data_IF_955211881073
#
_entry.id   IF_955211881073
#
_cell.length_a   1.000
_cell.length_b   1.000
_cell.length_c   1.000
_cell.angle_alpha   90.00
_cell.angle_beta   90.00
_cell.angle_gamma   90.00
#
_symmetry.space_group_name_H-M   'P 1'
#
loop_
_entity.id
_entity.type
_entity.pdbx_description
1 polymer ?
2 non-polymer ?
3 non-polymer ?
4 non-polymer ?
5 non-polymer ?
6 water ?
#
# COMPACT_ATOMS: atom_id res chain seq x y z
N UNK A 6 -24.10 13.23 -17.27
CA UNK A 6 -23.34 14.17 -16.37
C UNK A 6 -21.89 13.71 -16.16
N UNK A 7 -20.95 14.24 -16.97
CA UNK A 7 -19.62 13.66 -17.17
C UNK A 7 -18.77 13.59 -15.90
N UNK A 8 -17.79 12.70 -15.93
CA UNK A 8 -17.16 12.23 -14.70
C UNK A 8 -15.74 11.85 -15.06
N UNK A 9 -14.78 12.18 -14.18
CA UNK A 9 -13.47 11.58 -14.37
C UNK A 9 -13.44 10.06 -14.19
N UNK A 10 -14.49 9.48 -13.61
CA UNK A 10 -14.41 8.10 -13.11
C UNK A 10 -15.30 7.18 -13.95
N UNK A 11 -15.03 5.88 -13.95
CA UNK A 11 -16.06 4.89 -14.27
C UNK A 11 -16.15 3.82 -13.17
N UNK A 12 -17.36 3.52 -12.72
CA UNK A 12 -17.63 2.47 -11.72
C UNK A 12 -17.87 1.12 -12.37
N UNK A 13 -17.37 0.06 -11.74
CA UNK A 13 -17.73 -1.30 -12.10
C UNK A 13 -18.29 -2.07 -10.92
N UNK A 14 -19.06 -3.13 -11.23
CA UNK A 14 -19.18 -4.23 -10.31
C UNK A 14 -18.24 -5.37 -10.70
N UNK A 15 -18.23 -6.42 -9.87
CA UNK A 15 -17.31 -7.54 -10.14
C UNK A 15 -17.54 -8.27 -11.45
N UNK A 16 -18.80 -8.42 -11.85
CA UNK A 16 -19.15 -8.97 -13.17
C UNK A 16 -18.47 -8.17 -14.29
N UNK A 17 -18.75 -6.87 -14.29
CA UNK A 17 -18.21 -5.98 -15.32
C UNK A 17 -16.70 -6.02 -15.27
N UNK A 18 -16.13 -5.98 -14.07
CA UNK A 18 -14.68 -5.89 -13.96
C UNK A 18 -14.02 -7.16 -14.44
N UNK A 19 -14.56 -8.31 -14.02
CA UNK A 19 -13.88 -9.59 -14.31
C UNK A 19 -13.81 -9.94 -15.80
N UNK A 20 -14.79 -9.44 -16.57
CA UNK A 20 -14.76 -9.55 -18.04
C UNK A 20 -13.54 -8.91 -18.68
N UNK A 21 -12.89 -7.99 -17.97
CA UNK A 21 -11.71 -7.33 -18.52
C UNK A 21 -10.43 -8.12 -18.26
N UNK A 22 -10.58 -9.35 -17.79
CA UNK A 22 -9.40 -10.17 -17.57
C UNK A 22 -8.74 -10.48 -18.91
N UNK A 23 -9.58 -10.63 -19.94
CA UNK A 23 -9.18 -11.31 -21.17
C UNK A 23 -8.48 -12.63 -20.88
N UNK A 24 -7.29 -12.84 -21.46
CA UNK A 24 -6.63 -14.12 -21.23
C UNK A 24 -5.28 -13.99 -20.53
N UNK A 25 -5.19 -12.99 -19.67
CA UNK A 25 -4.15 -12.90 -18.65
C UNK A 25 -4.04 -14.22 -17.88
N UNK A 26 -2.83 -14.80 -17.85
CA UNK A 26 -2.57 -16.07 -17.17
C UNK A 26 -2.62 -15.96 -15.64
N UNK A 27 -3.14 -16.97 -14.96
CA UNK A 27 -2.99 -17.08 -13.51
C UNK A 27 -1.73 -17.86 -13.14
N UNK A 28 -0.77 -17.17 -12.53
CA UNK A 28 0.57 -17.72 -12.32
C UNK A 28 0.82 -18.08 -10.85
N UNK A 29 -0.25 -18.14 -10.06
CA UNK A 29 -0.14 -18.22 -8.61
C UNK A 29 -0.91 -19.41 -8.07
N UNK A 30 -0.28 -20.17 -7.17
CA UNK A 30 -0.90 -21.36 -6.59
C UNK A 30 -1.57 -21.00 -5.26
N UNK A 31 -2.38 -21.92 -4.75
CA UNK A 31 -3.00 -21.72 -3.45
C UNK A 31 -1.99 -21.61 -2.32
N UNK A 32 -0.93 -22.40 -2.35
CA UNK A 32 0.09 -22.29 -1.33
C UNK A 32 0.84 -20.95 -1.40
N UNK A 33 0.99 -20.42 -2.62
CA UNK A 33 1.75 -19.21 -2.82
C UNK A 33 0.94 -18.02 -2.30
N UNK A 34 -0.36 -18.10 -2.49
CA UNK A 34 -1.32 -17.10 -2.03
C UNK A 34 -1.40 -16.98 -0.50
N UNK A 35 -1.35 -18.11 0.20
CA UNK A 35 -1.14 -18.13 1.65
C UNK A 35 0.03 -17.26 2.13
N UNK A 36 1.21 -17.39 1.53
CA UNK A 36 2.32 -16.58 2.01
C UNK A 36 2.05 -15.10 1.86
N UNK A 37 1.02 -14.74 1.09
CA UNK A 37 0.79 -13.34 0.79
C UNK A 37 -0.29 -12.78 1.69
N UNK A 38 -1.18 -13.67 2.14
CA UNK A 38 -2.40 -13.27 2.85
C UNK A 38 -2.08 -12.79 4.27
N UNK A 39 -2.63 -11.62 4.62
CA UNK A 39 -2.47 -11.09 5.96
C UNK A 39 -3.47 -11.67 6.95
N UNK A 40 -3.13 -11.57 8.24
CA UNK A 40 -4.06 -11.97 9.29
C UNK A 40 -5.39 -11.27 9.12
N UNK A 41 -6.43 -12.08 8.95
CA UNK A 41 -7.79 -11.58 8.88
C UNK A 41 -8.24 -11.33 7.46
N UNK A 42 -7.33 -11.43 6.49
CA UNK A 42 -7.74 -11.22 5.10
C UNK A 42 -8.30 -12.49 4.41
N UNK A 43 -9.21 -12.29 3.47
CA UNK A 43 -10.06 -13.37 2.95
C UNK A 43 -9.76 -13.76 1.48
N UNK A 44 -8.69 -13.19 0.93
CA UNK A 44 -8.44 -13.34 -0.49
C UNK A 44 -8.30 -14.81 -0.89
N UNK A 45 -9.01 -15.24 -1.94
CA UNK A 45 -8.81 -16.54 -2.57
C UNK A 45 -8.46 -16.40 -4.06
N UNK A 46 -8.01 -17.48 -4.69
CA UNK A 46 -7.72 -17.48 -6.12
C UNK A 46 -8.87 -16.91 -6.93
N UNK A 47 -10.09 -17.23 -6.55
CA UNK A 47 -11.17 -16.71 -7.37
C UNK A 47 -11.04 -15.17 -7.41
N UNK A 48 -10.81 -14.55 -6.25
CA UNK A 48 -10.73 -13.10 -6.15
C UNK A 48 -9.52 -12.60 -6.91
N UNK A 49 -8.40 -13.30 -6.79
CA UNK A 49 -7.24 -12.98 -7.60
C UNK A 49 -7.60 -12.91 -9.09
N UNK A 50 -8.40 -13.87 -9.56
CA UNK A 50 -8.65 -14.03 -10.98
C UNK A 50 -9.60 -12.94 -11.43
N UNK A 51 -10.66 -12.72 -10.65
CA UNK A 51 -11.68 -11.80 -11.09
C UNK A 51 -11.35 -10.31 -10.85
N UNK A 52 -10.41 -10.03 -9.95
CA UNK A 52 -10.14 -8.66 -9.53
C UNK A 52 -8.69 -8.29 -9.79
N UNK A 53 -7.75 -9.13 -9.37
CA UNK A 53 -6.37 -8.76 -9.50
C UNK A 53 -5.79 -8.96 -10.89
N UNK A 54 -6.42 -9.82 -11.69
CA UNK A 54 -5.82 -10.13 -12.98
C UNK A 54 -6.05 -9.04 -14.03
N UNK A 55 -7.29 -8.53 -14.15
CA UNK A 55 -7.58 -7.33 -14.94
C UNK A 55 -6.79 -6.11 -14.46
N UNK A 56 -6.67 -5.95 -13.14
CA UNK A 56 -5.78 -4.92 -12.59
C UNK A 56 -4.38 -5.08 -13.16
N UNK A 57 -3.84 -6.28 -13.13
CA UNK A 57 -2.48 -6.47 -13.61
C UNK A 57 -2.43 -6.16 -15.11
N UNK A 58 -3.54 -6.41 -15.82
CA UNK A 58 -3.55 -6.14 -17.26
C UNK A 58 -3.52 -4.63 -17.51
N UNK A 59 -4.50 -3.92 -16.95
CA UNK A 59 -4.48 -2.45 -16.90
C UNK A 59 -3.09 -1.90 -16.68
N UNK A 60 -2.36 -2.43 -15.69
CA UNK A 60 -1.06 -1.85 -15.39
C UNK A 60 -0.03 -2.13 -16.48
N UNK A 61 -0.08 -3.33 -17.07
CA UNK A 61 0.84 -3.75 -18.12
C UNK A 61 0.65 -2.81 -19.31
N UNK A 62 -0.60 -2.55 -19.65
CA UNK A 62 -0.94 -1.59 -20.69
C UNK A 62 -0.35 -0.20 -20.40
N UNK A 63 -0.51 0.27 -19.16
CA UNK A 63 -0.02 1.57 -18.74
C UNK A 63 1.50 1.69 -18.62
N UNK A 64 2.19 0.59 -18.34
CA UNK A 64 3.63 0.71 -18.13
C UNK A 64 4.25 1.10 -19.47
N UNK A 65 3.71 0.54 -20.54
CA UNK A 65 4.25 0.74 -21.87
C UNK A 65 3.97 2.18 -22.31
N UNK A 66 2.71 2.58 -22.28
CA UNK A 66 2.29 3.94 -22.57
C UNK A 66 3.04 4.99 -21.77
N UNK A 67 3.24 4.72 -20.48
CA UNK A 67 3.88 5.66 -19.58
C UNK A 67 5.36 5.88 -19.92
N UNK A 68 6.03 4.82 -20.36
CA UNK A 68 7.40 4.94 -20.82
C UNK A 68 7.52 5.90 -22.01
N UNK A 69 6.57 5.82 -22.94
CA UNK A 69 6.52 6.72 -24.09
C UNK A 69 6.66 8.15 -23.60
N UNK A 70 5.97 8.44 -22.50
CA UNK A 70 5.88 9.79 -21.96
C UNK A 70 7.22 10.33 -21.48
N UNK A 71 7.98 9.53 -20.75
CA UNK A 71 9.32 9.94 -20.34
C UNK A 71 10.27 10.00 -21.53
N UNK A 72 9.99 9.18 -22.54
CA UNK A 72 10.86 9.08 -23.70
C UNK A 72 10.71 10.35 -24.55
N UNK A 73 9.49 10.87 -24.61
CA UNK A 73 9.22 12.11 -25.34
C UNK A 73 9.96 13.28 -24.71
N UNK A 74 9.96 13.34 -23.37
CA UNK A 74 10.76 14.35 -22.69
C UNK A 74 12.26 14.19 -22.93
N UNK A 75 12.73 12.94 -22.97
CA UNK A 75 14.15 12.69 -23.17
C UNK A 75 14.52 13.06 -24.60
N UNK A 76 13.60 12.80 -25.53
CA UNK A 76 13.79 13.20 -26.90
C UNK A 76 13.89 14.72 -26.95
N UNK A 77 12.88 15.39 -26.44
CA UNK A 77 12.88 16.85 -26.39
C UNK A 77 14.24 17.35 -25.92
N UNK A 78 14.78 16.75 -24.87
CA UNK A 78 16.01 17.26 -24.30
C UNK A 78 17.28 16.89 -25.06
N UNK A 79 17.12 16.19 -26.19
CA UNK A 79 18.25 15.66 -26.96
C UNK A 79 19.12 14.72 -26.15
N UNK A 80 18.48 13.71 -25.55
CA UNK A 80 19.17 12.89 -24.57
C UNK A 80 19.49 11.51 -25.14
N UNK A 81 20.64 10.94 -24.73
CA UNK A 81 21.08 9.60 -25.08
C UNK A 81 20.00 8.66 -25.61
N UNK A 82 18.97 8.38 -24.81
CA UNK A 82 17.84 7.56 -25.26
C UNK A 82 17.17 6.84 -24.10
N UNK A 83 17.90 5.90 -23.50
CA UNK A 83 17.36 4.96 -22.53
C UNK A 83 18.26 3.73 -22.49
N UNK A 84 18.58 3.25 -21.30
CA UNK A 84 18.88 1.83 -21.12
C UNK A 84 17.59 1.01 -21.16
N UNK A 85 17.51 0.03 -22.08
CA UNK A 85 16.32 -0.80 -22.21
C UNK A 85 16.22 -1.85 -21.11
N UNK A 86 17.34 -2.10 -20.43
CA UNK A 86 17.38 -2.91 -19.22
C UNK A 86 17.13 -2.08 -17.96
N UNK A 87 17.28 -0.76 -18.07
CA UNK A 87 16.90 0.20 -17.03
C UNK A 87 16.02 1.33 -17.55
N UNK A 88 14.71 1.04 -17.73
CA UNK A 88 13.73 2.10 -17.97
C UNK A 88 13.48 2.91 -16.69
N UNK A 89 12.78 4.02 -16.83
CA UNK A 89 12.33 4.79 -15.68
C UNK A 89 11.39 3.93 -14.84
N UNK A 90 11.66 3.80 -13.53
CA UNK A 90 10.81 2.95 -12.69
C UNK A 90 9.34 3.39 -12.64
N UNK A 91 8.44 2.42 -12.81
CA UNK A 91 7.00 2.68 -12.72
C UNK A 91 6.57 2.58 -11.24
N UNK A 92 5.98 3.67 -10.73
CA UNK A 92 5.79 3.78 -9.28
C UNK A 92 4.30 3.63 -8.97
N UNK A 93 3.98 2.68 -8.08
CA UNK A 93 2.58 2.37 -7.79
C UNK A 93 2.33 2.63 -6.31
N UNK A 94 1.35 3.47 -6.02
CA UNK A 94 1.01 3.78 -4.64
C UNK A 94 -0.13 2.91 -4.15
N UNK A 95 -0.12 2.51 -2.88
CA UNK A 95 -1.27 1.77 -2.34
C UNK A 95 -1.67 2.37 -1.01
N UNK A 96 -2.89 2.91 -0.94
CA UNK A 96 -3.29 3.71 0.21
C UNK A 96 -4.53 3.12 0.88
N UNK A 97 -4.79 3.62 2.08
CA UNK A 97 -6.06 3.35 2.74
C UNK A 97 -5.84 3.16 4.23
N UNK A 98 -6.93 2.93 4.95
CA UNK A 98 -6.96 2.82 6.40
C UNK A 98 -6.07 1.70 6.93
N UNK A 99 -5.66 1.83 8.19
CA UNK A 99 -5.15 0.71 8.97
C UNK A 99 -6.22 -0.40 8.88
N UNK A 100 -5.81 -1.65 8.79
CA UNK A 100 -6.72 -2.82 8.93
C UNK A 100 -7.55 -3.08 7.68
N UNK A 101 -7.39 -2.29 6.62
CA UNK A 101 -8.23 -2.43 5.43
C UNK A 101 -7.63 -3.49 4.51
N UNK A 102 -6.41 -3.95 4.79
CA UNK A 102 -5.77 -4.97 3.93
C UNK A 102 -4.80 -4.47 2.87
N UNK A 103 -4.22 -3.28 3.03
CA UNK A 103 -3.29 -2.78 2.00
C UNK A 103 -2.14 -3.78 1.83
N UNK A 104 -1.64 -4.33 2.93
CA UNK A 104 -0.42 -5.12 2.80
C UNK A 104 -0.68 -6.38 1.95
N UNK A 105 -1.92 -6.87 1.92
CA UNK A 105 -2.24 -8.05 1.11
C UNK A 105 -2.36 -7.63 -0.35
N UNK A 106 -3.13 -6.60 -0.62
CA UNK A 106 -3.23 -6.08 -1.98
C UNK A 106 -1.85 -5.85 -2.56
N UNK A 107 -0.94 -5.29 -1.79
CA UNK A 107 0.35 -4.93 -2.38
C UNK A 107 1.19 -6.18 -2.62
N UNK A 108 1.20 -7.09 -1.65
CA UNK A 108 1.96 -8.34 -1.81
C UNK A 108 1.41 -9.15 -2.99
N UNK A 109 0.09 -9.16 -3.14
CA UNK A 109 -0.48 -9.91 -4.25
C UNK A 109 -0.13 -9.23 -5.58
N UNK A 110 -0.34 -7.93 -5.67
CA UNK A 110 0.05 -7.20 -6.86
C UNK A 110 1.52 -7.44 -7.19
N UNK A 111 2.40 -7.32 -6.21
CA UNK A 111 3.81 -7.54 -6.51
C UNK A 111 4.03 -8.91 -7.15
N UNK A 112 3.32 -9.92 -6.65
CA UNK A 112 3.59 -11.32 -7.03
C UNK A 112 3.11 -11.52 -8.46
N UNK A 113 1.96 -10.93 -8.76
CA UNK A 113 1.43 -10.97 -10.11
C UNK A 113 2.33 -10.27 -11.11
N UNK A 114 2.73 -9.02 -10.82
CA UNK A 114 3.64 -8.33 -11.72
C UNK A 114 4.98 -9.04 -11.87
N UNK A 115 5.50 -9.67 -10.83
CA UNK A 115 6.85 -10.23 -10.96
C UNK A 115 6.80 -11.44 -11.88
N UNK A 116 5.58 -11.93 -12.11
CA UNK A 116 5.34 -13.07 -12.98
C UNK A 116 4.90 -12.71 -14.41
N UNK A 117 4.87 -11.43 -14.77
CA UNK A 117 4.80 -11.07 -16.18
C UNK A 117 5.97 -11.68 -16.93
N UNK A 118 5.91 -11.53 -18.26
CA UNK A 118 6.82 -12.20 -19.17
C UNK A 118 8.31 -11.99 -18.92
N UNK A 119 8.81 -10.75 -19.01
CA UNK A 119 10.25 -10.52 -18.85
C UNK A 119 10.79 -10.66 -17.43
N UNK A 120 9.92 -11.07 -16.51
CA UNK A 120 10.25 -11.12 -15.08
C UNK A 120 10.87 -9.81 -14.60
N UNK A 121 10.03 -8.75 -14.56
CA UNK A 121 10.46 -7.44 -14.09
C UNK A 121 10.83 -7.51 -12.61
N UNK A 122 11.90 -6.83 -12.19
CA UNK A 122 12.20 -6.62 -10.77
C UNK A 122 11.18 -5.69 -10.09
N UNK A 123 10.39 -6.26 -9.18
CA UNK A 123 9.28 -5.54 -8.55
C UNK A 123 9.46 -5.43 -7.04
N UNK A 124 9.82 -4.22 -6.61
CA UNK A 124 10.06 -3.96 -5.21
C UNK A 124 8.84 -3.41 -4.49
N UNK A 125 8.77 -3.67 -3.20
CA UNK A 125 7.61 -3.27 -2.44
C UNK A 125 8.16 -2.65 -1.17
N UNK A 126 7.77 -1.41 -0.91
CA UNK A 126 8.26 -0.71 0.29
C UNK A 126 7.07 -0.12 1.04
N UNK A 127 7.12 -0.17 2.36
CA UNK A 127 6.04 0.32 3.19
C UNK A 127 6.53 1.60 3.82
N UNK A 128 5.68 2.60 3.92
CA UNK A 128 6.08 3.88 4.47
C UNK A 128 6.27 3.85 5.99
N UNK A 129 6.01 2.71 6.62
CA UNK A 129 6.22 2.74 8.07
C UNK A 129 7.69 2.83 8.44
N UNK A 130 8.59 2.41 7.55
CA UNK A 130 10.03 2.61 7.73
C UNK A 130 10.40 4.09 7.84
N UNK A 131 9.50 4.98 7.45
CA UNK A 131 9.78 6.41 7.38
C UNK A 131 9.11 7.12 8.53
N UNK A 132 8.48 6.35 9.42
CA UNK A 132 8.01 6.95 10.66
C UNK A 132 9.22 7.51 11.39
N UNK A 133 9.04 8.61 12.12
CA UNK A 133 10.05 8.97 13.10
C UNK A 133 10.15 7.85 14.13
N UNK A 134 11.38 7.57 14.62
CA UNK A 134 11.52 6.65 15.75
C UNK A 134 10.90 7.20 17.03
N UNK A 135 10.70 6.36 18.04
CA UNK A 135 9.85 6.71 19.17
C UNK A 135 10.44 7.92 19.91
N UNK A 136 11.76 8.04 19.93
CA UNK A 136 12.42 9.00 20.80
C UNK A 136 12.17 10.36 20.19
N UNK A 137 12.15 10.39 18.87
CA UNK A 137 11.82 11.60 18.12
C UNK A 137 10.32 11.95 18.12
N UNK A 138 9.46 10.93 18.02
CA UNK A 138 8.03 11.17 18.15
C UNK A 138 7.77 11.70 19.56
N UNK A 139 8.39 11.09 20.56
CA UNK A 139 8.23 11.56 21.92
C UNK A 139 8.65 13.03 22.05
N UNK A 140 9.76 13.38 21.41
CA UNK A 140 10.21 14.76 21.43
C UNK A 140 9.15 15.70 20.86
N UNK A 141 8.49 15.24 19.80
CA UNK A 141 7.51 16.04 19.09
C UNK A 141 6.10 15.90 19.65
N UNK A 142 5.96 15.23 20.78
CA UNK A 142 4.65 14.90 21.35
C UNK A 142 3.73 14.07 20.46
N UNK A 143 4.29 13.13 19.70
CA UNK A 143 3.52 12.45 18.65
C UNK A 143 3.35 10.95 18.93
N UNK A 144 3.63 10.52 20.16
CA UNK A 144 3.65 9.09 20.41
C UNK A 144 2.27 8.44 20.24
N UNK A 145 1.23 9.27 20.26
CA UNK A 145 -0.15 8.81 20.04
C UNK A 145 -0.69 9.22 18.67
N UNK A 146 0.22 9.47 17.72
CA UNK A 146 -0.20 9.91 16.39
C UNK A 146 0.55 9.17 15.30
N UNK A 147 1.05 8.00 15.62
CA UNK A 147 1.72 7.23 14.58
C UNK A 147 0.70 7.01 13.48
N UNK A 148 1.13 7.26 12.24
CA UNK A 148 0.27 7.14 11.09
C UNK A 148 -0.33 8.45 10.63
N UNK A 149 -0.42 9.45 11.52
CA UNK A 149 -0.74 10.80 11.09
C UNK A 149 0.40 11.40 10.22
N UNK A 150 0.05 12.28 9.28
CA UNK A 150 1.05 12.77 8.33
C UNK A 150 2.30 13.31 9.03
N UNK A 151 2.12 13.96 10.16
CA UNK A 151 3.23 14.58 10.85
C UNK A 151 4.12 13.56 11.56
N UNK A 152 3.74 12.28 11.58
CA UNK A 152 4.56 11.33 12.35
C UNK A 152 5.64 10.74 11.44
N UNK A 153 5.65 11.18 10.18
CA UNK A 153 6.57 10.64 9.18
C UNK A 153 7.68 11.64 8.86
N UNK A 154 8.86 11.13 8.57
CA UNK A 154 9.89 11.94 7.94
C UNK A 154 9.63 12.05 6.46
N UNK A 155 8.75 12.96 6.08
CA UNK A 155 8.35 13.11 4.66
C UNK A 155 9.50 13.45 3.72
N UNK A 156 10.37 14.35 4.14
CA UNK A 156 11.57 14.67 3.33
C UNK A 156 12.40 13.44 2.99
N UNK A 157 12.65 12.59 3.99
CA UNK A 157 13.37 11.34 3.73
C UNK A 157 12.60 10.44 2.78
N UNK A 158 11.28 10.35 2.95
CA UNK A 158 10.46 9.46 2.14
C UNK A 158 10.50 9.96 0.69
N UNK A 159 10.32 11.26 0.51
CA UNK A 159 10.38 11.86 -0.83
C UNK A 159 11.77 11.71 -1.46
N UNK A 160 12.83 11.98 -0.70
CA UNK A 160 14.18 11.69 -1.17
C UNK A 160 14.27 10.26 -1.70
N UNK A 161 13.77 9.32 -0.91
CA UNK A 161 13.86 7.91 -1.26
C UNK A 161 13.22 7.63 -2.61
N UNK A 162 11.97 8.06 -2.79
CA UNK A 162 11.27 7.77 -4.04
C UNK A 162 11.81 8.58 -5.22
N UNK A 163 12.25 9.81 -4.98
CA UNK A 163 12.87 10.60 -6.05
C UNK A 163 14.11 9.90 -6.55
N UNK A 164 14.92 9.41 -5.61
CA UNK A 164 16.14 8.70 -5.95
C UNK A 164 15.86 7.49 -6.83
N UNK A 165 14.93 6.64 -6.38
CA UNK A 165 14.56 5.48 -7.18
C UNK A 165 14.07 5.89 -8.57
N UNK A 166 13.16 6.85 -8.64
CA UNK A 166 12.54 7.13 -9.93
C UNK A 166 13.49 7.81 -10.91
N UNK A 167 14.40 8.60 -10.35
CA UNK A 167 15.45 9.26 -11.11
C UNK A 167 16.55 8.30 -11.59
N UNK A 168 16.45 7.02 -11.23
CA UNK A 168 17.30 5.98 -11.80
C UNK A 168 18.56 5.65 -11.03
N UNK A 169 18.62 6.00 -9.74
CA UNK A 169 19.76 5.66 -8.90
C UNK A 169 19.98 4.14 -8.84
N UNK A 170 21.23 3.73 -8.64
CA UNK A 170 21.58 2.32 -8.61
C UNK A 170 21.07 1.63 -7.34
N UNK A 171 20.94 2.41 -6.28
CA UNK A 171 20.87 1.91 -4.90
C UNK A 171 20.12 3.01 -4.12
N UNK A 172 19.07 2.67 -3.38
CA UNK A 172 18.50 3.60 -2.40
C UNK A 172 18.03 2.85 -1.16
N UNK A 173 18.18 3.45 0.02
CA UNK A 173 17.86 2.76 1.26
C UNK A 173 16.69 3.38 1.99
N UNK A 174 15.80 2.53 2.52
CA UNK A 174 14.71 2.99 3.37
C UNK A 174 14.96 2.38 4.74
N UNK A 175 14.59 3.08 5.83
CA UNK A 175 14.66 2.46 7.14
C UNK A 175 13.54 1.41 7.32
N UNK A 176 13.56 0.71 8.45
CA UNK A 176 12.69 -0.45 8.65
C UNK A 176 11.98 -0.35 10.00
N UNK A 177 10.66 -0.41 9.98
CA UNK A 177 9.86 -0.39 11.21
C UNK A 177 9.49 -1.82 11.66
N UNK A 178 9.49 -2.05 12.97
CA UNK A 178 9.03 -3.30 13.55
C UNK A 178 7.75 -3.00 14.33
N UNK A 179 6.65 -3.61 13.92
CA UNK A 179 5.45 -3.63 14.74
C UNK A 179 5.70 -4.32 16.07
N UNK A 180 6.41 -5.43 16.04
CA UNK A 180 6.54 -6.22 17.24
C UNK A 180 7.21 -5.37 18.32
N UNK A 181 8.29 -4.66 17.96
CA UNK A 181 9.01 -3.81 18.91
C UNK A 181 8.51 -2.37 18.90
N UNK A 182 7.54 -2.05 18.04
CA UNK A 182 6.90 -0.75 18.09
C UNK A 182 7.88 0.42 17.89
N UNK A 183 8.82 0.26 16.96
CA UNK A 183 9.86 1.27 16.75
C UNK A 183 10.69 0.94 15.53
N UNK A 184 11.31 1.98 14.98
CA UNK A 184 12.28 1.77 13.90
C UNK A 184 13.41 0.88 14.41
N UNK A 185 13.96 0.03 13.55
CA UNK A 185 14.94 -0.97 14.00
C UNK A 185 16.33 -0.40 13.74
N UNK A 186 17.15 -0.32 14.80
CA UNK A 186 18.42 0.34 14.58
C UNK A 186 19.26 -0.39 13.54
N UNK A 187 19.73 0.34 12.55
CA UNK A 187 20.70 -0.19 11.59
C UNK A 187 20.06 -0.99 10.47
N UNK A 188 18.74 -1.19 10.53
CA UNK A 188 18.10 -1.98 9.49
C UNK A 188 17.82 -1.13 8.26
N UNK A 189 18.00 -1.70 7.09
CA UNK A 189 17.79 -0.94 5.87
C UNK A 189 17.14 -1.86 4.84
N UNK A 190 16.19 -1.34 4.09
CA UNK A 190 15.73 -2.02 2.89
C UNK A 190 16.35 -1.37 1.66
N UNK A 191 17.05 -2.17 0.87
CA UNK A 191 17.84 -1.65 -0.22
C UNK A 191 17.10 -1.92 -1.52
N UNK A 192 16.82 -0.85 -2.26
CA UNK A 192 16.12 -0.94 -3.53
C UNK A 192 17.11 -0.59 -4.65
N UNK A 193 17.27 -1.51 -5.60
CA UNK A 193 18.30 -1.39 -6.64
C UNK A 193 17.66 -1.33 -8.01
N UNK A 194 17.48 -0.11 -8.52
CA UNK A 194 16.86 0.08 -9.84
C UNK A 194 15.82 -0.98 -10.22
N UNK A 195 14.74 -1.07 -9.43
CA UNK A 195 13.65 -1.96 -9.84
C UNK A 195 12.98 -1.49 -11.13
N UNK A 196 12.25 -2.39 -11.79
CA UNK A 196 11.42 -1.95 -12.91
C UNK A 196 10.14 -1.29 -12.40
N UNK A 197 9.68 -1.77 -11.25
CA UNK A 197 8.45 -1.30 -10.64
C UNK A 197 8.63 -1.22 -9.14
N UNK A 198 8.20 -0.11 -8.56
CA UNK A 198 8.24 0.07 -7.12
C UNK A 198 6.82 0.30 -6.64
N UNK A 199 6.38 -0.55 -5.71
CA UNK A 199 5.08 -0.38 -5.10
C UNK A 199 5.36 0.23 -3.74
N UNK A 200 4.71 1.36 -3.47
CA UNK A 200 4.90 2.09 -2.23
C UNK A 200 3.57 2.06 -1.51
N UNK A 201 3.56 1.50 -0.30
CA UNK A 201 2.30 1.21 0.38
C UNK A 201 2.27 1.91 1.74
N UNK A 202 1.17 2.58 2.07
CA UNK A 202 1.06 3.21 3.38
C UNK A 202 -0.19 4.06 3.48
N UNK A 203 -0.63 4.38 4.69
CA UNK A 203 -1.88 5.11 4.94
C UNK A 203 -1.99 6.34 4.05
N UNK A 204 -0.95 7.16 4.07
CA UNK A 204 -1.05 8.54 3.57
C UNK A 204 -0.29 8.84 2.27
N UNK A 205 0.02 7.79 1.50
CA UNK A 205 0.88 7.97 0.34
C UNK A 205 0.23 8.82 -0.74
N UNK A 206 -1.09 8.99 -0.70
CA UNK A 206 -1.74 9.81 -1.72
C UNK A 206 -1.91 11.29 -1.33
N UNK A 207 -1.38 11.65 -0.17
CA UNK A 207 -1.41 13.04 0.23
C UNK A 207 -0.80 14.01 -0.75
N UNK A 208 -1.36 15.21 -0.74
CA UNK A 208 -0.85 16.33 -1.50
C UNK A 208 -0.58 17.49 -0.55
N UNK A 209 0.12 18.52 -1.02
CA UNK A 209 0.59 19.56 -0.13
C UNK A 209 1.38 20.67 -0.80
N UNK A 210 1.94 21.58 0.01
CA UNK A 210 2.58 22.77 -0.54
C UNK A 210 3.95 22.35 -1.04
N UNK A 211 4.27 21.07 -0.97
CA UNK A 211 5.51 20.71 -1.63
C UNK A 211 5.31 19.47 -2.48
N UNK A 212 6.26 19.22 -3.37
CA UNK A 212 6.15 18.03 -4.19
C UNK A 212 6.23 16.81 -3.25
N UNK A 213 5.36 15.82 -3.48
CA UNK A 213 5.28 14.66 -2.57
C UNK A 213 5.32 13.34 -3.36
N UNK A 214 5.50 12.21 -2.67
CA UNK A 214 5.52 10.95 -3.39
C UNK A 214 4.29 10.71 -4.29
N UNK A 215 3.13 11.23 -3.92
CA UNK A 215 1.96 11.01 -4.75
C UNK A 215 2.13 11.67 -6.11
N UNK A 216 2.93 12.74 -6.14
CA UNK A 216 3.21 13.46 -7.38
C UNK A 216 4.13 12.60 -8.26
N UNK A 217 4.78 11.60 -7.68
CA UNK A 217 5.58 10.69 -8.51
C UNK A 217 4.93 9.37 -8.94
N UNK A 218 3.66 9.16 -8.57
CA UNK A 218 3.02 7.87 -8.81
C UNK A 218 2.61 7.81 -10.28
N UNK A 219 2.88 6.69 -10.95
CA UNK A 219 2.32 6.40 -12.27
C UNK A 219 0.98 5.70 -12.18
N UNK A 220 0.61 5.26 -10.97
CA UNK A 220 -0.65 4.53 -10.75
C UNK A 220 -0.82 4.45 -9.24
N UNK A 221 -2.06 4.53 -8.79
CA UNK A 221 -2.31 4.31 -7.38
C UNK A 221 -3.59 3.51 -7.14
N UNK A 222 -3.56 2.73 -6.06
CA UNK A 222 -4.75 2.06 -5.54
C UNK A 222 -5.15 2.70 -4.23
N UNK A 223 -6.44 2.80 -4.00
CA UNK A 223 -6.93 3.05 -2.66
C UNK A 223 -7.82 1.86 -2.26
N UNK A 224 -7.48 1.20 -1.14
CA UNK A 224 -8.28 0.10 -0.63
C UNK A 224 -9.30 0.61 0.37
N UNK A 225 -10.57 0.54 -0.02
CA UNK A 225 -11.63 1.24 0.71
C UNK A 225 -12.60 0.22 1.34
N UNK A 226 -13.39 0.68 2.31
CA UNK A 226 -14.51 -0.10 2.82
C UNK A 226 -15.28 0.88 3.69
N UNK A 227 -16.47 0.48 4.15
CA UNK A 227 -17.21 1.32 5.07
C UNK A 227 -16.44 1.45 6.38
N UNK A 228 -16.51 2.62 7.00
CA UNK A 228 -15.71 2.87 8.18
C UNK A 228 -16.03 1.90 9.31
N UNK A 229 -17.31 1.60 9.50
CA UNK A 229 -17.78 0.64 10.52
C UNK A 229 -17.21 -0.77 10.30
N UNK A 230 -17.12 -1.19 9.03
CA UNK A 230 -16.54 -2.49 8.75
C UNK A 230 -15.05 -2.48 9.11
N UNK A 231 -14.34 -1.43 8.70
CA UNK A 231 -12.90 -1.37 8.96
C UNK A 231 -12.62 -1.41 10.47
N UNK A 232 -13.47 -0.74 11.25
CA UNK A 232 -13.30 -0.78 12.69
C UNK A 232 -13.52 -2.20 13.21
N UNK A 233 -14.54 -2.87 12.67
CA UNK A 233 -14.80 -4.25 13.08
C UNK A 233 -13.57 -5.10 12.72
N UNK A 234 -13.02 -4.91 11.52
CA UNK A 234 -11.87 -5.70 11.16
C UNK A 234 -10.71 -5.41 12.11
N UNK A 235 -10.55 -4.14 12.49
CA UNK A 235 -9.44 -3.74 13.36
C UNK A 235 -9.57 -4.42 14.74
N UNK A 236 -10.76 -4.34 15.31
CA UNK A 236 -10.99 -4.87 16.66
C UNK A 236 -10.82 -6.39 16.61
N UNK A 237 -11.37 -7.00 15.57
CA UNK A 237 -11.31 -8.45 15.46
C UNK A 237 -9.86 -8.94 15.26
N UNK A 238 -9.05 -8.17 14.53
CA UNK A 238 -7.64 -8.54 14.40
C UNK A 238 -6.88 -8.31 15.70
N UNK A 239 -7.24 -7.28 16.44
CA UNK A 239 -6.67 -7.05 17.76
C UNK A 239 -6.94 -8.25 18.67
N UNK A 240 -8.18 -8.72 18.74
CA UNK A 240 -8.46 -9.93 19.53
C UNK A 240 -7.70 -11.16 19.03
N UNK A 241 -7.57 -11.32 17.71
CA UNK A 241 -6.83 -12.47 17.19
C UNK A 241 -5.35 -12.40 17.51
N UNK A 242 -4.80 -11.19 17.69
CA UNK A 242 -3.36 -11.09 17.89
C UNK A 242 -2.96 -11.42 19.32
N UNK A 243 -3.93 -11.50 20.22
CA UNK A 243 -3.58 -12.03 21.55
C UNK A 243 -2.88 -13.37 21.54
N UNK A 244 -3.19 -14.23 20.57
CA UNK A 244 -2.52 -15.52 20.59
C UNK A 244 -1.54 -15.64 19.43
N UNK A 245 -1.43 -14.60 18.59
CA UNK A 245 -0.28 -14.51 17.68
C UNK A 245 0.81 -13.52 18.12
N UNK A 246 0.85 -12.35 17.50
CA UNK A 246 1.90 -11.40 17.86
C UNK A 246 1.96 -11.01 19.33
N UNK A 247 0.84 -10.70 19.99
CA UNK A 247 0.96 -10.19 21.36
C UNK A 247 1.42 -11.24 22.34
N UNK A 248 1.28 -12.52 21.97
CA UNK A 248 1.73 -13.63 22.81
C UNK A 248 3.25 -13.71 22.97
N UNK A 249 3.99 -13.18 22.00
CA UNK A 249 5.42 -12.99 22.13
C UNK A 249 5.77 -12.09 23.32
N UNK A 250 6.59 -12.60 24.25
CA UNK A 250 6.94 -11.81 25.43
C UNK A 250 7.63 -10.52 25.02
N UNK A 251 8.29 -10.55 23.87
CA UNK A 251 9.02 -9.38 23.38
C UNK A 251 8.04 -8.33 22.85
N UNK A 252 6.82 -8.76 22.54
CA UNK A 252 5.87 -7.86 21.90
C UNK A 252 5.66 -6.64 22.78
N UNK A 253 5.53 -5.49 22.12
CA UNK A 253 5.27 -4.26 22.83
C UNK A 253 3.90 -4.31 23.49
N UNK A 254 2.96 -5.05 22.92
CA UNK A 254 1.62 -5.12 23.48
C UNK A 254 1.37 -6.47 24.13
N UNK A 255 2.42 -7.09 24.64
CA UNK A 255 2.30 -8.36 25.32
C UNK A 255 1.28 -8.34 26.46
N UNK A 256 1.13 -7.22 27.14
CA UNK A 256 0.15 -7.15 28.21
C UNK A 256 -1.28 -7.37 27.72
N UNK A 257 -1.50 -7.25 26.42
CA UNK A 257 -2.87 -7.43 25.92
C UNK A 257 -3.21 -8.90 25.68
N UNK A 258 -2.17 -9.72 25.61
CA UNK A 258 -2.36 -11.16 25.40
C UNK A 258 -3.38 -11.81 26.35
N UNK A 259 -3.43 -11.33 27.59
CA UNK A 259 -4.21 -11.95 28.64
C UNK A 259 -5.58 -11.31 28.79
N UNK A 260 -5.86 -10.28 28.01
CA UNK A 260 -7.14 -9.59 28.12
C UNK A 260 -8.25 -10.57 27.74
N UNK A 261 -9.41 -10.42 28.38
CA UNK A 261 -10.60 -11.12 27.96
C UNK A 261 -11.09 -10.52 26.66
N UNK A 262 -11.95 -11.27 25.97
CA UNK A 262 -12.60 -10.76 24.79
C UNK A 262 -13.13 -9.34 25.02
N UNK A 263 -13.78 -9.16 26.16
CA UNK A 263 -14.48 -7.90 26.39
C UNK A 263 -13.51 -6.79 26.77
N UNK A 264 -12.50 -7.09 27.57
CA UNK A 264 -11.44 -6.09 27.79
C UNK A 264 -10.73 -5.69 26.49
N UNK A 265 -10.55 -6.65 25.58
CA UNK A 265 -9.73 -6.44 24.39
C UNK A 265 -10.52 -5.54 23.43
N UNK A 266 -11.82 -5.81 23.33
CA UNK A 266 -12.71 -4.96 22.55
C UNK A 266 -12.68 -3.51 23.04
N UNK A 267 -12.71 -3.32 24.35
CA UNK A 267 -12.61 -1.98 24.91
C UNK A 267 -11.31 -1.31 24.49
N UNK A 268 -10.20 -2.01 24.70
CA UNK A 268 -8.89 -1.44 24.39
C UNK A 268 -8.81 -1.06 22.92
N UNK A 269 -9.30 -1.94 22.05
CA UNK A 269 -9.05 -1.80 20.62
C UNK A 269 -9.90 -0.68 20.07
N UNK A 270 -11.13 -0.57 20.56
CA UNK A 270 -12.04 0.52 20.18
C UNK A 270 -11.56 1.89 20.62
N UNK A 271 -10.86 1.95 21.75
CA UNK A 271 -10.31 3.22 22.19
C UNK A 271 -9.17 3.66 21.27
N UNK A 272 -8.27 2.74 20.91
CA UNK A 272 -7.22 3.03 19.94
C UNK A 272 -7.82 3.45 18.59
N UNK A 273 -8.87 2.78 18.15
CA UNK A 273 -9.51 3.16 16.90
C UNK A 273 -10.04 4.59 17.02
N UNK A 274 -10.73 4.86 18.13
CA UNK A 274 -11.44 6.12 18.35
C UNK A 274 -10.44 7.27 18.46
N UNK A 275 -9.31 7.07 19.13
CA UNK A 275 -8.39 8.15 19.39
C UNK A 275 -7.29 8.32 18.35
N UNK A 276 -6.95 7.26 17.62
CA UNK A 276 -5.90 7.35 16.61
C UNK A 276 -6.41 7.06 15.18
N UNK A 277 -6.77 5.81 14.94
CA UNK A 277 -7.01 5.40 13.55
C UNK A 277 -8.26 5.99 12.90
N UNK A 278 -9.34 6.15 13.66
CA UNK A 278 -10.52 6.75 13.03
C UNK A 278 -10.33 8.23 12.62
N UNK A 279 -9.84 9.08 13.55
CA UNK A 279 -9.54 10.48 13.25
C UNK A 279 -8.56 10.57 12.10
N UNK A 280 -7.59 9.66 12.04
CA UNK A 280 -6.64 9.75 10.93
C UNK A 280 -7.29 9.41 9.60
N UNK A 281 -8.18 8.42 9.62
CA UNK A 281 -8.85 7.98 8.39
C UNK A 281 -9.71 9.13 7.87
N UNK A 282 -10.49 9.74 8.77
CA UNK A 282 -11.47 10.76 8.39
C UNK A 282 -10.76 12.07 7.99
N UNK A 283 -9.72 12.47 8.72
CA UNK A 283 -9.08 13.77 8.51
C UNK A 283 -8.05 13.70 7.41
N UNK A 284 -7.36 12.57 7.27
CA UNK A 284 -6.21 12.58 6.37
C UNK A 284 -6.27 11.58 5.23
N UNK A 285 -6.79 10.38 5.49
CA UNK A 285 -6.71 9.34 4.49
C UNK A 285 -7.82 9.45 3.48
N UNK A 286 -9.07 9.50 3.95
CA UNK A 286 -10.22 9.52 3.04
C UNK A 286 -10.21 10.74 2.11
N UNK A 287 -9.70 11.90 2.58
CA UNK A 287 -9.57 13.01 1.62
C UNK A 287 -8.56 12.77 0.50
N UNK A 288 -7.80 11.68 0.54
CA UNK A 288 -6.98 11.35 -0.62
C UNK A 288 -7.63 10.39 -1.61
N UNK A 289 -8.76 9.80 -1.23
CA UNK A 289 -9.41 8.84 -2.13
C UNK A 289 -9.74 9.38 -3.52
N UNK A 290 -10.16 10.66 -3.65
CA UNK A 290 -10.54 11.16 -4.98
C UNK A 290 -9.43 11.05 -6.03
N UNK A 291 -8.17 10.94 -5.61
CA UNK A 291 -7.05 10.99 -6.53
C UNK A 291 -6.59 9.60 -6.98
N UNK A 292 -7.07 8.55 -6.32
CA UNK A 292 -6.53 7.22 -6.61
C UNK A 292 -6.88 6.85 -8.06
N UNK A 293 -5.98 6.21 -8.79
CA UNK A 293 -6.36 5.67 -10.11
C UNK A 293 -7.43 4.59 -9.97
N UNK A 294 -7.36 3.76 -8.93
CA UNK A 294 -8.39 2.72 -8.74
C UNK A 294 -8.73 2.52 -7.28
N UNK A 295 -9.98 2.76 -6.95
CA UNK A 295 -10.52 2.34 -5.69
C UNK A 295 -11.09 0.90 -5.69
N UNK A 296 -10.61 0.08 -4.74
CA UNK A 296 -11.09 -1.28 -4.56
C UNK A 296 -11.97 -1.26 -3.33
N UNK A 297 -13.27 -1.38 -3.54
CA UNK A 297 -14.20 -1.27 -2.44
C UNK A 297 -14.59 -2.67 -1.99
N UNK A 298 -14.39 -2.94 -0.70
CA UNK A 298 -14.65 -4.24 -0.07
C UNK A 298 -15.96 -4.19 0.71
N UNK A 299 -16.66 -5.32 0.70
CA UNK A 299 -17.84 -5.46 1.54
C UNK A 299 -17.42 -5.96 2.92
N UNK A 300 -18.37 -6.02 3.84
CA UNK A 300 -18.11 -6.41 5.22
C UNK A 300 -17.29 -7.68 5.38
N UNK A 301 -17.26 -8.51 4.35
CA UNK A 301 -16.53 -9.77 4.38
C UNK A 301 -15.13 -9.70 3.76
N UNK A 302 -14.61 -8.49 3.51
CA UNK A 302 -13.32 -8.30 2.82
C UNK A 302 -13.32 -8.56 1.32
N UNK A 303 -14.49 -8.96 0.82
CA UNK A 303 -14.70 -9.19 -0.60
C UNK A 303 -14.70 -7.91 -1.44
N UNK A 304 -13.80 -7.82 -2.41
CA UNK A 304 -13.85 -6.66 -3.28
C UNK A 304 -14.99 -6.85 -4.27
N UNK A 305 -16.08 -6.11 -4.07
CA UNK A 305 -17.23 -6.22 -4.95
C UNK A 305 -17.48 -5.04 -5.90
N UNK A 306 -16.78 -3.93 -5.70
CA UNK A 306 -16.96 -2.75 -6.55
C UNK A 306 -15.64 -2.03 -6.80
N UNK A 307 -15.49 -1.41 -7.97
CA UNK A 307 -14.28 -0.68 -8.36
C UNK A 307 -14.58 0.67 -9.02
N UNK A 308 -13.74 1.67 -8.77
CA UNK A 308 -13.88 3.01 -9.38
C UNK A 308 -12.57 3.39 -10.04
N UNK A 309 -12.58 3.44 -11.36
CA UNK A 309 -11.38 3.70 -12.14
C UNK A 309 -11.39 5.15 -12.63
N UNK A 310 -10.24 5.82 -12.54
CA UNK A 310 -10.09 7.14 -13.13
C UNK A 310 -9.82 6.94 -14.59
N UNK A 311 -10.68 7.49 -15.44
CA UNK A 311 -10.30 7.56 -16.83
C UNK A 311 -9.74 8.92 -17.22
N UNK A 312 -10.04 9.92 -16.39
CA UNK A 312 -9.34 11.20 -16.43
C UNK A 312 -8.70 11.49 -15.07
#
# INVERSE_FOLDING_TARGET
MSRLSEPSPYVEFDRRQWRALRMSTPLALTEEELVGLRGLGEQIDLLEVEEVYLPLARLIHLQVAARQRLFAATAEFLGEPQQNPDRPVPFIIGVAGSVAVGKSTTARVLQALLARWDHHPRVDLVTTDGFLYPNAELQRRNLMHRKGFPESYNRRALMRFVTSVKSGSDYACAPVYSHLHYDIIPGAEQVVRHPDILILEGLNVLQTGPTLMVSDLFDFSLYVDARIEDIEQWYVSRFLAMRTTAFADPESHFHHYAAFSDSQAVVAAREIWRTINRPNLVENILPTRPRATLVLRKDADHSINRLRLRKL
#
